data_IF_547244035708
#
_entry.id   IF_547244035708
#
_cell.length_a   1.000
_cell.length_b   1.000
_cell.length_c   1.000
_cell.angle_alpha   90.00
_cell.angle_beta   90.00
_cell.angle_gamma   90.00
#
_symmetry.space_group_name_H-M   'P 1'
#
loop_
_entity.id
_entity.type
_entity.pdbx_description
1 polymer ?
#
# COMPACT_ATOMS: atom_id res chain seq x y z
N UNK A 1 13.22 13.15 47.02
CA UNK A 1 14.13 12.37 45.88
C UNK A 1 13.52 13.13 44.41
N UNK A 2 13.43 13.78 43.80
CA UNK A 2 12.51 14.54 42.51
C UNK A 2 13.85 14.96 41.85
N UNK A 3 14.33 14.48 41.02
CA UNK A 3 15.24 15.28 39.66
C UNK A 3 14.55 15.70 38.69
N UNK A 4 14.76 16.57 38.92
CA UNK A 4 14.74 17.77 38.10
C UNK A 4 14.87 17.44 36.29
N UNK A 5 14.43 17.57 35.39
CA UNK A 5 14.97 17.65 34.03
C UNK A 5 14.63 18.94 33.49
N UNK A 6 16.27 19.34 33.64
CA UNK A 6 15.82 21.08 33.02
C UNK A 6 16.44 20.43 31.35
N UNK A 7 15.32 21.34 30.65
CA UNK A 7 15.87 21.06 29.22
C UNK A 7 16.54 21.87 28.51
N UNK A 8 17.80 21.31 28.38
CA UNK A 8 18.48 22.63 27.26
C UNK A 8 18.07 23.36 25.83
N UNK A 9 18.08 24.50 26.31
CA UNK A 9 17.87 24.84 24.19
C UNK A 9 18.96 24.04 23.14
N UNK A 10 18.55 24.18 21.94
CA UNK A 10 19.78 23.77 20.99
C UNK A 10 19.98 25.15 20.76
N UNK A 11 21.46 25.20 21.08
CA UNK A 11 22.60 26.30 20.44
C UNK A 11 22.87 26.78 18.89
N UNK A 12 22.82 28.01 18.59
CA UNK A 12 22.96 27.90 17.41
C UNK A 12 24.73 27.69 16.70
N UNK A 13 24.19 26.89 15.81
CA UNK A 13 25.28 27.08 14.95
C UNK A 13 25.51 28.09 13.72
N UNK A 14 26.40 29.35 14.39
CA UNK A 14 27.16 30.33 13.90
C UNK A 14 28.52 29.38 13.05
N UNK A 15 28.27 29.36 11.89
CA UNK A 15 29.66 28.78 11.36
C UNK A 15 30.00 29.15 10.08
N UNK A 16 29.06 29.81 9.39
CA UNK A 16 29.36 29.93 8.15
C UNK A 16 30.54 29.97 7.16
N UNK A 17 31.22 28.77 6.90
CA UNK A 17 32.63 29.31 6.02
C UNK A 17 32.11 29.72 4.72
N UNK A 18 32.42 30.88 4.62
CA UNK A 18 32.28 31.90 3.10
C UNK A 18 32.50 30.74 2.24
N UNK A 19 32.47 30.29 1.16
CA UNK A 19 32.37 29.63 -0.14
C UNK A 19 32.40 29.98 -1.17
N UNK A 20 33.13 31.55 -1.62
CA UNK A 20 33.06 32.16 -2.73
C UNK A 20 32.63 31.19 -3.95
N UNK A 21 31.65 31.06 -4.40
CA UNK A 21 30.91 31.04 -6.04
C UNK A 21 30.60 32.06 -6.39
N UNK A 22 31.89 32.34 -7.49
CA UNK A 22 31.40 33.16 -8.55
C UNK A 22 30.47 32.58 -9.38
N UNK A 23 29.38 33.69 -9.20
CA UNK A 23 28.21 32.81 -10.29
C UNK A 23 28.51 33.63 -11.63
N UNK A 24 28.59 32.73 -12.62
CA UNK A 24 28.38 32.91 -13.69
C UNK A 24 27.17 33.20 -14.37
N UNK A 25 26.63 34.06 -14.38
CA UNK A 25 25.46 34.20 -15.01
C UNK A 25 25.51 33.49 -16.56
N UNK A 26 24.63 32.37 -16.51
CA UNK A 26 23.74 31.77 -17.53
C UNK A 26 22.72 32.34 -17.54
N UNK A 27 22.33 33.22 -17.98
CA UNK A 27 21.03 33.47 -18.70
C UNK A 27 20.21 32.48 -19.16
N UNK A 28 19.44 31.60 -18.53
CA UNK A 28 18.89 30.90 -18.98
C UNK A 28 17.64 31.85 -19.28
N UNK A 29 17.50 32.08 -20.41
CA UNK A 29 16.42 32.49 -21.74
C UNK A 29 15.19 31.46 -21.39
N UNK A 30 14.62 32.03 -20.31
CA UNK A 30 12.86 31.10 -20.39
C UNK A 30 12.34 31.21 -21.02
N UNK A 31 12.20 30.54 -22.50
CA UNK A 31 11.50 30.69 -23.68
C UNK A 31 10.02 31.02 -23.03
N UNK A 32 9.51 32.17 -22.75
CA UNK A 32 7.87 32.38 -23.02
C UNK A 32 7.06 31.38 -23.63
N UNK A 33 6.70 30.34 -22.42
CA UNK A 33 5.73 29.51 -23.25
C UNK A 33 4.51 29.92 -23.65
N UNK A 34 4.40 29.26 -24.53
CA UNK A 34 2.89 29.84 -25.94
C UNK A 34 1.99 29.99 -24.96
N UNK A 35 0.88 31.20 -25.31
CA UNK A 35 0.08 31.34 -24.51
C UNK A 35 -1.23 30.18 -24.63
N UNK A 36 -1.18 29.10 -23.87
CA UNK A 36 -2.24 28.28 -24.50
C UNK A 36 -3.52 28.47 -23.86
N UNK A 37 -4.65 28.97 -25.27
CA UNK A 37 -5.99 29.08 -25.72
C UNK A 37 -6.09 27.72 -25.02
N UNK A 38 -7.50 27.80 -23.39
CA UNK A 38 -8.02 26.78 -22.81
C UNK A 38 -8.57 26.42 -23.52
N UNK A 39 -8.82 25.89 -25.01
CA UNK A 39 -9.96 24.41 -25.06
C UNK A 39 -9.74 23.23 -24.16
N UNK A 40 -10.75 23.27 -23.07
CA UNK A 40 -10.83 22.17 -22.29
C UNK A 40 -11.30 21.04 -23.20
N UNK A 41 -10.36 20.45 -23.94
CA UNK A 41 -10.04 19.06 -24.15
C UNK A 41 -11.18 17.97 -23.17
N UNK A 42 -12.27 17.48 -23.27
CA UNK A 42 -12.87 16.57 -22.09
C UNK A 42 -12.73 15.54 -22.45
N UNK A 43 -11.42 15.14 -21.94
CA UNK A 43 -10.69 13.60 -22.12
C UNK A 43 -11.68 12.89 -20.72
N UNK A 44 -12.15 11.88 -21.71
CA UNK A 44 -13.13 10.70 -21.00
C UNK A 44 -11.94 9.88 -20.39
N UNK A 45 -12.36 9.95 -18.72
CA UNK A 45 -11.65 9.30 -17.40
C UNK A 45 -11.35 7.85 -17.94
N UNK A 46 -10.30 7.23 -17.53
CA UNK A 46 -10.21 5.51 -18.14
C UNK A 46 -11.28 4.80 -17.07
N UNK A 47 -11.82 3.47 -17.85
CA UNK A 47 -13.29 2.66 -17.20
C UNK A 47 -12.22 2.17 -15.86
N UNK A 48 -13.07 1.77 -14.91
CA UNK A 48 -12.74 0.71 -13.76
C UNK A 48 -12.11 -0.23 -13.87
N UNK A 49 -12.63 -0.62 -15.28
CA UNK A 49 -11.74 -2.18 -15.62
C UNK A 49 -10.28 -1.99 -16.38
N UNK A 50 -10.29 -0.59 -17.50
CA UNK A 50 -8.66 -0.09 -17.29
C UNK A 50 -7.80 0.00 -16.05
N UNK A 51 -8.19 0.79 -15.09
CA UNK A 51 -8.09 0.79 -13.82
C UNK A 51 -7.15 -0.43 -13.28
N UNK A 52 -8.55 -1.66 -13.04
CA UNK A 52 -8.21 -2.72 -12.61
C UNK A 52 -7.25 -3.79 -13.79
N UNK A 53 -7.28 -3.54 -14.74
CA UNK A 53 -6.74 -4.09 -15.49
C UNK A 53 -5.13 -4.11 -15.63
N UNK A 54 -4.96 -2.80 -15.14
CA UNK A 54 -3.56 -1.70 -14.83
C UNK A 54 -2.95 -2.27 -13.60
N UNK A 55 -3.87 -2.51 -12.74
CA UNK A 55 -3.30 -2.81 -11.41
C UNK A 55 -2.93 -4.76 -11.87
N UNK A 56 -3.65 -5.12 -12.45
CA UNK A 56 -3.48 -6.81 -12.12
C UNK A 56 -2.05 -7.09 -13.21
N UNK A 57 -1.77 -6.29 -14.03
CA UNK A 57 -0.85 -6.18 -15.45
C UNK A 57 0.31 -5.85 -14.94
N UNK A 58 0.63 -4.98 -13.03
CA UNK A 58 1.91 -4.52 -12.44
C UNK A 58 1.98 -5.90 -11.51
N UNK A 59 3.24 -5.78 -11.44
CA UNK A 59 3.86 -6.83 -10.40
C UNK A 59 3.46 -6.76 -9.22
N UNK A 60 3.62 -5.18 -8.91
CA UNK A 60 2.89 -4.66 -7.35
C UNK A 60 1.51 -4.97 -7.07
N UNK A 61 0.53 -4.76 -8.21
CA UNK A 61 -0.48 -5.15 -7.93
C UNK A 61 -1.15 -6.60 -7.81
N UNK A 62 -0.38 -7.58 -8.73
CA UNK A 62 -0.03 -8.87 -8.28
C UNK A 62 -0.08 -9.30 -7.24
N UNK A 63 0.70 -8.74 -5.69
CA UNK A 63 1.29 -9.50 -4.90
C UNK A 63 0.44 -8.66 -3.65
N UNK A 64 -0.45 -7.91 -4.19
CA UNK A 64 -1.38 -6.87 -3.43
C UNK A 64 -2.57 -7.25 -3.43
N UNK A 65 -3.06 -7.67 -4.69
CA UNK A 65 -4.30 -9.12 -4.86
C UNK A 65 -3.96 -10.02 -4.60
N UNK A 66 -3.17 -10.86 -4.13
CA UNK A 66 -2.49 -12.04 -3.69
C UNK A 66 -2.68 -12.10 -2.11
N UNK A 67 -2.43 -10.91 -1.69
CA UNK A 67 -2.29 -10.62 -0.12
C UNK A 67 -3.73 -10.19 0.22
N UNK A 68 -4.94 -9.75 -0.28
CA UNK A 68 -5.81 -9.78 -0.28
C UNK A 68 -6.84 -10.99 0.34
N UNK A 69 -6.58 -11.82 -1.25
CA UNK A 69 -7.31 -13.01 -1.70
C UNK A 69 -6.77 -13.96 -0.10
N UNK A 70 -5.82 -13.91 -0.27
CA UNK A 70 -4.67 -14.63 0.54
C UNK A 70 -5.42 -14.50 2.05
N UNK A 71 -5.79 -13.11 2.73
CA UNK A 71 -6.55 -12.70 3.96
C UNK A 71 -8.03 -12.98 3.79
N UNK A 72 -8.43 -13.00 2.74
CA UNK A 72 -9.96 -12.72 2.68
C UNK A 72 -10.34 -14.89 2.54
N UNK A 73 -9.46 -15.75 2.17
CA UNK A 73 -9.76 -17.10 2.28
C UNK A 73 -9.37 -17.42 3.81
N UNK A 74 -8.15 -16.80 4.24
CA UNK A 74 -7.77 -17.07 5.98
C UNK A 74 -8.93 -16.59 6.88
N UNK A 75 -9.14 -15.41 6.73
CA UNK A 75 -10.64 -14.99 7.41
C UNK A 75 -11.81 -15.70 7.15
N UNK A 76 -12.26 -15.93 6.04
CA UNK A 76 -13.41 -16.87 6.02
C UNK A 76 -13.03 -18.49 6.54
N UNK A 77 -11.71 -19.39 6.48
CA UNK A 77 -11.67 -20.24 7.47
C UNK A 77 -11.35 -20.57 8.81
N UNK A 78 -11.20 -18.28 9.30
CA UNK A 78 -11.09 -18.87 10.52
C UNK A 78 -12.16 -18.37 11.65
N UNK A 79 -13.34 -17.67 10.20
CA UNK A 79 -14.28 -17.54 11.26
C UNK A 79 -15.24 -18.76 10.86
N UNK A 80 -15.02 -19.53 9.89
CA UNK A 80 -15.50 -21.32 10.20
C UNK A 80 -15.50 -21.81 11.29
N UNK A 81 -14.02 -21.70 12.00
CA UNK A 81 -13.36 -22.38 13.29
C UNK A 81 -13.76 -21.86 13.90
N UNK A 82 -14.01 -20.66 14.47
CA UNK A 82 -14.88 -19.97 15.79
C UNK A 82 -15.93 -20.09 15.85
N UNK A 83 -16.83 -19.41 14.55
CA UNK A 83 -18.49 -19.72 14.75
C UNK A 83 -19.25 -20.60 14.39
N UNK A 84 -18.51 -21.65 12.74
CA UNK A 84 -19.00 -22.95 11.92
C UNK A 84 -19.15 -24.08 12.62
N UNK A 85 -18.52 -24.69 11.92
CA UNK A 85 -18.21 -26.33 12.79
C UNK A 85 -16.85 -26.72 13.08
N UNK A 86 -16.35 -25.50 13.49
CA UNK A 86 -15.08 -25.75 14.29
C UNK A 86 -15.19 -25.29 16.01
N UNK A 87 -16.33 -24.55 16.01
CA UNK A 87 -16.90 -24.45 16.85
C UNK A 87 -17.86 -26.16 17.73
N UNK A 88 -17.22 -27.11 18.78
CA UNK A 88 -17.83 -27.95 19.12
C UNK A 88 -19.13 -28.34 19.83
N UNK A 89 -19.98 -26.80 19.77
CA UNK A 89 -21.23 -26.86 20.32
C UNK A 89 -22.06 -27.05 19.13
N UNK A 90 -21.58 -25.79 17.84
CA UNK A 90 -22.26 -26.29 16.33
C UNK A 90 -22.09 -27.36 15.83
N UNK A 91 -20.77 -27.59 15.93
CA UNK A 91 -20.57 -29.29 15.67
C UNK A 91 -21.31 -30.26 16.12
N UNK A 92 -21.62 -30.29 17.30
CA UNK A 92 -22.54 -30.91 17.93
C UNK A 92 -23.96 -30.98 17.84
N UNK A 93 -24.48 -29.96 17.07
CA UNK A 93 -25.90 -29.28 16.28
C UNK A 93 -26.11 -29.96 15.87
N UNK A 94 -24.99 -29.89 14.54
CA UNK A 94 -25.14 -30.13 13.17
C UNK A 94 -25.33 -31.86 13.46
N UNK A 95 -24.96 -32.34 14.64
CA UNK A 95 -24.47 -33.78 14.19
C UNK A 95 -25.73 -34.22 14.33
N UNK A 96 -26.03 -33.65 15.80
CA UNK A 96 -28.00 -34.28 15.97
C UNK A 96 -28.73 -34.19 15.35
N UNK A 97 -28.86 -32.91 14.27
CA UNK A 97 -29.57 -32.69 13.47
C UNK A 97 -29.53 -33.58 12.32
N UNK A 98 -28.23 -34.14 11.94
CA UNK A 98 -28.07 -35.15 10.89
C UNK A 98 -28.54 -36.77 11.54
N UNK A 99 -28.76 -36.94 12.75
CA UNK A 99 -28.82 -37.96 13.32
C UNK A 99 -30.64 -38.30 13.46
N UNK A 100 -31.18 -37.30 13.86
CA UNK A 100 -32.42 -37.26 13.65
C UNK A 100 -33.82 -37.22 12.51
N UNK A 101 -32.69 -36.29 11.82
CA UNK A 101 -32.77 -36.47 10.01
C UNK A 101 -32.56 -37.93 9.94
N UNK A 102 -32.05 -38.73 9.86
CA UNK A 102 -31.79 -40.42 9.76
C UNK A 102 -32.91 -40.80 9.77
N UNK A 103 -33.17 -40.63 11.51
CA UNK A 103 -34.65 -41.47 12.18
C UNK A 103 -35.48 -41.27 11.91
N UNK A 104 -36.00 -40.02 11.12
CA UNK A 104 -37.37 -39.67 10.57
C UNK A 104 -37.24 -40.15 8.79
N UNK A 105 -36.67 -40.50 8.21
CA UNK A 105 -36.14 -41.13 7.03
C UNK A 105 -36.05 -42.55 6.81
N UNK A 106 -35.71 -42.97 8.14
CA UNK A 106 -36.00 -44.80 8.51
C UNK A 106 -37.43 -45.07 8.48
N UNK A 107 -38.09 -43.93 8.98
CA UNK A 107 -39.62 -44.29 9.21
C UNK A 107 -40.86 -44.84 8.11
N UNK A 108 -39.70 -43.64 6.85
CA UNK A 108 -40.72 -43.76 5.69
C UNK A 108 -39.87 -44.48 4.63
N UNK A 109 -39.24 -45.34 4.93
CA UNK A 109 -38.09 -46.30 3.49
C UNK A 109 -37.72 -47.69 4.73
N UNK A 110 -38.85 -48.50 5.21
CA UNK A 110 -38.54 -50.01 4.80
C UNK A 110 -37.90 -50.36 3.82
N UNK A 111 -37.27 -49.78 3.32
CA UNK A 111 -36.68 -50.60 1.78
C UNK A 111 -34.80 -50.11 1.23
N UNK A 112 -34.38 -51.09 1.85
CA UNK A 112 -32.84 -51.50 1.52
C UNK A 112 -31.77 -50.27 1.23
N UNK A 113 -30.89 -50.46 2.34
CA UNK A 113 -29.43 -50.59 1.99
C UNK A 113 -28.90 -50.33 3.56
N UNK A 114 -28.27 -51.69 3.78
CA UNK A 114 -27.02 -52.22 4.40
C UNK A 114 -25.82 -51.96 3.41
N UNK A 115 -24.81 -51.18 3.72
CA UNK A 115 -23.76 -50.95 3.58
C UNK A 115 -22.61 -50.31 4.28
N UNK A 116 -22.17 -50.87 4.98
CA UNK A 116 -20.65 -51.06 5.19
C UNK A 116 -19.79 -49.76 5.55
N UNK A 117 -19.58 -49.57 6.75
CA UNK A 117 -18.09 -48.61 7.56
C UNK A 117 -17.13 -49.99 6.50
N UNK A 118 -16.17 -49.09 5.47
CA UNK A 118 -15.23 -49.29 6.01
C UNK A 118 -14.33 -48.64 4.25
N UNK A 119 -13.52 -47.84 4.37
CA UNK A 119 -12.62 -47.14 3.06
C UNK A 119 -11.57 -45.76 4.02
N UNK A 120 -10.95 -45.69 5.24
CA UNK A 120 -9.47 -45.15 5.51
C UNK A 120 -8.67 -45.77 4.71
N UNK A 121 -7.83 -44.69 3.89
CA UNK A 121 -6.74 -45.14 3.16
C UNK A 121 -6.37 -45.31 1.77
N UNK A 122 -6.01 -44.35 1.38
CA UNK A 122 -4.93 -44.05 -0.49
C UNK A 122 -6.11 -44.27 -1.37
N UNK A 123 -6.53 -42.96 -1.72
CA UNK A 123 -6.67 -42.48 -3.46
C UNK A 123 -6.84 -40.96 -3.46
N UNK A 124 -5.39 -40.35 -3.97
CA UNK A 124 -5.94 -39.01 -4.37
C UNK A 124 -5.05 -38.39 -5.52
N UNK A 125 -5.79 -38.62 -5.87
CA UNK A 125 -5.67 -37.96 -8.15
C UNK A 125 -7.01 -37.41 -8.59
N UNK A 126 -8.15 -38.25 -8.49
CA UNK A 126 -8.88 -38.37 -9.42
C UNK A 126 -10.18 -37.86 -8.93
N UNK A 127 -10.17 -37.34 -7.33
CA UNK A 127 -11.71 -37.45 -7.16
C UNK A 127 -12.25 -36.00 -7.18
N UNK A 128 -11.46 -35.17 -7.65
CA UNK A 128 -12.38 -33.34 -7.26
C UNK A 128 -13.32 -32.62 -8.00
N UNK A 129 -14.17 -33.61 -9.03
CA UNK A 129 -14.83 -33.07 -9.60
C UNK A 129 -16.14 -33.75 -9.25
N UNK A 130 -16.30 -34.96 -8.78
CA UNK A 130 -17.14 -35.93 -8.57
C UNK A 130 -17.65 -35.53 -6.64
N UNK A 131 -16.49 -34.92 -5.57
CA UNK A 131 -17.02 -34.54 -4.68
C UNK A 131 -17.53 -33.22 -4.87
N UNK A 132 -17.80 -32.89 -5.81
CA UNK A 132 -18.81 -30.92 -6.27
C UNK A 132 -20.22 -31.56 -6.22
N UNK A 133 -20.60 -32.17 -7.04
CA UNK A 133 -22.00 -32.92 -7.20
C UNK A 133 -22.45 -33.99 -6.10
N UNK A 134 -21.39 -33.98 -4.88
CA UNK A 134 -22.03 -34.73 -4.09
C UNK A 134 -22.42 -33.95 -2.70
N UNK A 135 -21.36 -32.62 -2.74
CA UNK A 135 -21.78 -31.56 -1.73
C UNK A 135 -22.93 -30.45 -2.47
N UNK A 136 -23.03 -30.34 -4.02
CA UNK A 136 -24.23 -29.79 -4.37
C UNK A 136 -25.53 -30.04 -4.35
N UNK A 137 -25.45 -31.62 -4.18
CA UNK A 137 -27.04 -32.70 -3.63
C UNK A 137 -27.13 -32.49 -2.46
N UNK A 138 -26.33 -32.17 -1.73
CA UNK A 138 -26.42 -32.52 0.18
C UNK A 138 -26.76 -30.87 -0.15
N UNK A 139 -26.15 -30.13 -0.01
CA UNK A 139 -26.36 -28.55 -0.10
C UNK A 139 -28.18 -28.25 -0.96
N UNK A 140 -28.27 -28.50 -1.89
CA UNK A 140 -29.71 -28.45 -2.61
C UNK A 140 -30.67 -29.88 -1.74
N UNK A 141 -30.41 -31.04 -1.08
CA UNK A 141 -31.45 -31.37 0.07
C UNK A 141 -31.29 -30.98 1.14
N UNK A 142 -30.16 -29.66 1.70
CA UNK A 142 -31.03 -29.38 3.00
C UNK A 142 -31.43 -28.35 2.49
N UNK A 143 -31.33 -27.52 0.88
CA UNK A 143 -32.35 -26.24 1.49
C UNK A 143 -33.70 -26.49 0.52
N UNK A 144 -33.55 -27.63 -0.04
CA UNK A 144 -34.81 -28.09 -0.98
C UNK A 144 -36.15 -28.91 -0.24
N UNK A 145 -35.44 -29.37 1.30
CA UNK A 145 -36.48 -29.52 2.17
C UNK A 145 -37.79 -28.47 2.51
N UNK A 146 -38.78 -29.41 1.49
CA UNK A 146 -40.12 -28.51 2.00
C UNK A 146 -40.53 -28.41 3.53
N UNK A 147 -40.22 -27.26 3.85
CA UNK A 147 -40.98 -26.94 5.13
C UNK A 147 -41.29 -25.30 4.65
N UNK A 148 -42.61 -25.30 5.01
CA UNK A 148 -43.40 -23.70 4.73
C UNK A 148 -42.79 -22.49 5.19
N UNK A 149 -41.59 -22.43 6.03
CA UNK A 149 -40.90 -21.51 6.36
C UNK A 149 -39.11 -21.55 6.12
N UNK A 150 -38.95 -20.69 5.61
CA UNK A 150 -37.54 -20.44 5.11
C UNK A 150 -36.70 -19.84 6.73
N UNK A 151 -36.81 -20.37 7.76
CA UNK A 151 -36.45 -19.94 9.06
C UNK A 151 -34.74 -19.73 8.57
N UNK A 152 -34.30 -18.72 9.29
CA UNK A 152 -32.78 -18.12 9.61
C UNK A 152 -31.84 -18.81 9.94
N UNK A 153 -32.13 -20.09 10.71
CA UNK A 153 -31.01 -21.27 11.33
C UNK A 153 -31.15 -22.66 9.63
N UNK A 154 -31.83 -22.39 9.27
CA UNK A 154 -31.49 -23.03 7.88
C UNK A 154 -30.43 -22.50 6.60
N UNK A 155 -30.66 -20.99 6.59
CA UNK A 155 -29.94 -20.19 5.44
C UNK A 155 -28.72 -19.86 6.57
N UNK A 156 -28.07 -20.00 7.68
CA UNK A 156 -26.78 -20.24 8.18
C UNK A 156 -26.15 -21.60 8.14
N UNK A 157 -27.08 -22.68 8.14
CA UNK A 157 -26.59 -23.88 8.23
C UNK A 157 -26.50 -24.08 6.66
N UNK A 158 -26.89 -23.61 5.41
CA UNK A 158 -26.53 -23.60 4.19
C UNK A 158 -24.89 -23.04 4.09
N UNK A 159 -25.00 -21.70 4.41
CA UNK A 159 -23.89 -20.81 4.51
C UNK A 159 -22.31 -21.41 5.09
N UNK A 160 -22.58 -22.35 6.46
CA UNK A 160 -21.37 -22.81 7.49
C UNK A 160 -21.03 -23.97 6.13
N UNK A 161 -22.18 -24.90 5.36
CA UNK A 161 -21.46 -25.53 4.75
C UNK A 161 -20.77 -25.28 3.63
N UNK A 162 -21.59 -24.45 2.95
CA UNK A 162 -21.09 -23.60 1.74
C UNK A 162 -19.41 -23.02 2.30
N UNK A 163 -19.26 -22.42 3.35
CA UNK A 163 -18.02 -21.84 3.59
C UNK A 163 -17.29 -22.86 3.97
N UNK A 164 -17.44 -23.58 4.79
CA UNK A 164 -16.26 -25.27 4.92
C UNK A 164 -16.28 -25.48 3.53
N UNK A 165 -16.71 -25.55 2.08
CA UNK A 165 -16.66 -26.33 1.08
C UNK A 165 -15.75 -25.13 0.40
N UNK A 166 -16.35 -24.42 0.32
CA UNK A 166 -14.72 -23.20 0.02
C UNK A 166 -13.35 -23.00 0.80
N UNK A 167 -13.31 -22.95 1.94
CA UNK A 167 -12.08 -23.19 2.09
C UNK A 167 -11.38 -24.46 2.13
N UNK A 168 -12.58 -25.46 1.82
CA UNK A 168 -11.14 -26.81 1.61
C UNK A 168 -10.85 -26.36 0.16
N UNK A 169 -11.70 -25.71 -1.02
CA UNK A 169 -11.02 -25.70 -1.70
C UNK A 169 -10.13 -24.22 -2.25
N UNK A 170 -10.19 -23.66 -1.46
CA UNK A 170 -9.38 -22.43 -1.26
C UNK A 170 -7.98 -22.90 -0.44
N UNK A 171 -7.93 -24.22 0.02
CA UNK A 171 -6.92 -24.64 0.85
C UNK A 171 -5.27 -24.60 0.20
N UNK A 172 -5.64 -25.39 -1.16
CA UNK A 172 -4.45 -25.45 -1.87
C UNK A 172 -3.93 -24.20 -3.05
N UNK A 173 -4.90 -22.86 -2.72
CA UNK A 173 -4.69 -21.87 -3.30
C UNK A 173 -3.97 -20.84 -2.32
N UNK A 174 -4.43 -21.01 -0.77
CA UNK A 174 -3.44 -20.50 0.06
C UNK A 174 -2.09 -20.59 0.71
N UNK A 175 -1.44 -21.97 0.36
CA UNK A 175 -0.28 -22.43 0.13
C UNK A 175 0.42 -22.10 -1.25
N UNK A 176 0.11 -21.98 -2.24
CA UNK A 176 0.65 -21.27 -3.85
C UNK A 176 0.57 -19.97 -3.32
N UNK A 177 -0.40 -19.14 -3.23
CA UNK A 177 0.02 -17.40 -2.98
C UNK A 177 0.67 -17.48 -2.20
N UNK A 178 1.18 -17.79 -1.10
CA UNK A 178 2.03 -17.69 -0.22
C UNK A 178 3.09 -18.13 -0.74
N UNK A 179 3.46 -19.00 -1.13
CA UNK A 179 4.85 -19.24 -2.04
C UNK A 179 4.95 -17.98 -3.09
N UNK A 180 3.96 -18.51 -4.40
CA UNK A 180 3.79 -16.92 -4.87
C UNK A 180 4.27 -15.06 -4.73
N UNK A 181 3.77 -15.08 -3.21
CA UNK A 181 4.37 -13.66 -2.90
C UNK A 181 5.94 -13.71 -2.67
N UNK A 182 6.35 -14.80 -2.33
CA UNK A 182 8.05 -14.91 -1.43
C UNK A 182 8.91 -15.10 -3.51
N UNK A 183 8.30 -15.85 -3.83
CA UNK A 183 8.69 -15.78 -5.35
C UNK A 183 8.86 -14.58 -6.12
N UNK A 184 7.75 -13.69 -5.86
CA UNK A 184 8.14 -12.26 -6.13
C UNK A 184 8.80 -11.69 -5.99
N UNK A 185 9.42 -11.50 -4.75
CA UNK A 185 10.94 -11.13 -3.80
C UNK A 185 11.75 -11.42 -4.00
N UNK A 186 11.98 -12.90 -4.64
CA UNK A 186 13.05 -13.07 -5.02
C UNK A 186 14.10 -12.75 -5.82
N UNK A 187 15.96 -12.70 -5.63
CA UNK A 187 16.76 -12.42 -6.48
C UNK A 187 16.95 -11.25 -6.70
N UNK A 188 16.40 -10.65 -5.18
CA UNK A 188 16.65 -8.99 -4.77
C UNK A 188 17.95 -8.97 -4.00
N UNK A 189 18.47 -9.97 -3.53
CA UNK A 189 19.52 -10.16 -2.23
C UNK A 189 20.90 -9.84 -3.29
N UNK A 190 21.24 -10.44 -4.30
CA UNK A 190 22.47 -10.44 -5.11
C UNK A 190 23.13 -8.83 -5.39
N UNK A 191 21.89 -7.94 -5.70
CA UNK A 191 21.73 -6.42 -5.87
C UNK A 191 22.04 -5.65 -4.66
N UNK A 192 21.13 -5.83 -3.67
CA UNK A 192 21.11 -5.42 -2.29
C UNK A 192 22.81 -6.21 -2.18
N UNK A 193 23.65 -6.93 -1.85
CA UNK A 193 24.86 -7.23 -1.07
C UNK A 193 25.62 -6.75 -2.07
N UNK A 194 25.77 -6.39 -3.43
CA UNK A 194 26.83 -5.67 -4.29
C UNK A 194 26.41 -4.29 -3.42
N UNK A 195 25.73 -3.31 -3.45
CA UNK A 195 24.96 -2.17 -2.89
C UNK A 195 25.54 -1.98 -1.51
N UNK A 196 25.69 -2.94 -0.68
CA UNK A 196 26.09 -2.84 0.68
C UNK A 196 27.62 -3.12 0.60
N UNK A 197 28.36 -4.32 0.31
CA UNK A 197 29.39 -3.95 -0.50
C UNK A 197 29.81 -2.50 -1.18
N UNK A 198 29.40 -1.87 -1.42
CA UNK A 198 29.73 -0.64 -1.91
C UNK A 198 29.90 0.46 -1.09
N UNK A 199 29.01 0.27 0.15
CA UNK A 199 28.87 0.87 1.58
C UNK A 199 30.56 1.02 2.37
N UNK A 200 30.68 -0.35 2.41
CA UNK A 200 31.78 -0.89 3.09
C UNK A 200 32.95 -0.29 2.33
N UNK A 201 32.90 -0.24 1.33
CA UNK A 201 34.14 -0.29 0.59
C UNK A 201 34.08 1.78 0.44
N UNK A 202 33.51 2.25 0.53
CA UNK A 202 33.15 3.68 1.04
C UNK A 202 33.84 3.88 2.46
N UNK A 203 33.08 3.43 3.47
CA UNK A 203 33.00 3.16 5.00
C UNK A 203 34.98 3.09 4.94
N UNK A 204 35.35 2.14 4.27
CA UNK A 204 36.99 1.49 4.18
C UNK A 204 37.51 2.92 3.81
N UNK A 205 37.49 3.12 2.56
CA UNK A 205 37.66 4.55 1.83
C UNK A 205 37.78 6.07 3.01
N UNK A 206 36.90 6.24 3.62
CA UNK A 206 36.67 7.10 4.62
C UNK A 206 37.41 6.99 5.80
N UNK A 207 38.08 5.44 6.38
CA UNK A 207 38.72 5.38 7.29
C UNK A 207 40.30 5.57 6.69
N UNK A 208 41.02 5.11 5.22
CA UNK A 208 41.64 4.86 5.35
C UNK A 208 42.52 6.23 4.13
N UNK A 209 41.38 7.12 4.03
CA UNK A 209 41.77 8.75 3.53
C UNK A 209 42.90 9.05 4.72
N UNK A 210 44.12 9.51 3.99
CA UNK A 210 45.12 10.13 4.72
C UNK A 210 45.11 11.60 4.97
N UNK A 211 44.26 12.58 4.07
CA UNK A 211 43.83 13.28 4.37
C UNK A 211 44.34 14.03 5.98
N UNK A 212 45.49 15.06 5.79
CA UNK A 212 46.46 15.29 6.78
C UNK A 212 45.79 16.08 8.17
N UNK A 213 44.48 16.60 7.47
CA UNK A 213 43.60 17.69 8.82
C UNK A 213 42.95 16.54 9.58
N UNK A 214 42.67 15.42 9.65
CA UNK A 214 41.64 14.57 10.50
C UNK A 214 42.24 13.27 11.40
N UNK A 215 42.27 13.97 12.82
CA UNK A 215 42.27 12.94 13.74
C UNK A 215 41.96 11.70 13.25
N UNK A 216 42.38 10.09 13.88
CA UNK A 216 42.00 8.58 14.15
C UNK A 216 40.18 9.07 14.37
N UNK A 217 40.08 9.41 15.50
CA UNK A 217 38.91 9.69 16.27
C UNK A 217 37.19 10.11 14.98
N UNK A 218 38.22 11.45 14.46
CA UNK A 218 37.53 12.20 13.55
C UNK A 218 37.12 10.85 12.29
N UNK A 219 38.18 10.41 12.18
CA UNK A 219 37.44 9.20 10.62
C UNK A 219 36.47 8.41 11.29
N UNK A 220 36.99 7.48 12.65
CA UNK A 220 35.57 6.56 13.25
C UNK A 220 34.72 7.70 13.33
N UNK A 221 34.22 8.77 13.61
CA UNK A 221 32.86 9.49 13.94
C UNK A 221 32.66 9.32 12.43
N UNK A 222 33.10 9.79 11.35
CA UNK A 222 31.96 10.09 10.03
C UNK A 222 31.82 9.29 9.72
N UNK A 223 32.71 7.54 9.74
CA UNK A 223 31.62 6.33 9.89
C UNK A 223 30.38 6.33 10.44
N UNK A 224 30.35 6.59 11.85
CA UNK A 224 29.68 6.43 12.85
C UNK A 224 28.35 6.76 11.93
N UNK A 225 28.69 8.29 11.71
CA UNK A 225 27.19 9.56 11.41
C UNK A 225 26.96 8.81 9.61
N UNK A 226 28.04 8.28 9.30
CA UNK A 226 26.99 7.85 7.99
C UNK A 226 26.07 6.61 8.30
N UNK A 227 26.83 5.26 8.88
CA UNK A 227 26.25 4.18 9.21
C UNK A 227 24.88 4.43 9.74
N UNK A 228 24.91 5.49 10.80
CA UNK A 228 23.69 5.93 11.73
C UNK A 228 22.77 7.17 10.83
N UNK A 229 22.74 7.30 9.51
CA UNK A 229 21.87 7.90 8.70
C UNK A 229 20.74 7.34 8.66
N UNK A 230 19.76 7.76 8.90
CA UNK A 230 18.50 6.71 8.35
C UNK A 230 18.18 6.18 7.47
N UNK A 231 18.81 6.59 5.94
CA UNK A 231 18.76 5.90 4.70
C UNK A 231 19.45 4.70 4.99
N UNK A 232 20.86 4.69 5.66
CA UNK A 232 21.46 3.65 5.55
C UNK A 232 20.64 2.32 6.65
N UNK A 233 20.20 3.10 8.04
CA UNK A 233 19.55 1.91 8.67
C UNK A 233 18.45 1.28 7.91
N UNK A 234 17.68 2.30 7.22
CA UNK A 234 16.66 1.67 6.20
C UNK A 234 17.18 0.65 5.51
N UNK A 235 18.30 0.83 4.45
CA UNK A 235 19.04 -0.31 3.63
C UNK A 235 19.17 -1.45 4.41
N UNK A 236 19.94 -1.18 5.47
CA UNK A 236 20.36 -2.45 6.47
C UNK A 236 19.05 -3.58 6.57
N UNK A 237 17.93 -2.59 7.35
CA UNK A 237 16.73 -3.22 7.66
C UNK A 237 16.44 -4.10 6.19
N UNK A 238 16.33 -3.13 4.94
CA UNK A 238 15.48 -3.82 3.84
C UNK A 238 16.38 -5.10 3.56
N UNK A 239 17.80 -4.96 3.94
CA UNK A 239 18.97 -5.82 3.22
C UNK A 239 18.25 -7.27 3.98
N UNK A 240 18.59 -6.69 5.66
CA UNK A 240 18.27 -8.22 6.54
C UNK A 240 17.45 -8.75 6.21
N UNK A 241 16.12 -8.05 5.85
CA UNK A 241 14.56 -8.83 5.54
C UNK A 241 15.20 -9.61 4.11
N UNK A 242 15.23 -9.07 3.07
CA UNK A 242 15.52 -9.77 2.02
C UNK A 242 16.51 -11.11 2.29
N UNK A 243 17.50 -10.88 3.04
CA UNK A 243 18.27 -12.14 3.37
C UNK A 243 17.24 -13.18 4.11
N UNK A 244 16.70 -13.25 5.00
CA UNK A 244 15.54 -14.03 6.11
C UNK A 244 14.63 -14.65 5.27
N UNK A 245 14.00 -13.71 3.83
CA UNK A 245 12.73 -13.73 2.69
C UNK A 245 13.14 -15.14 2.13
N UNK A 246 14.49 -14.83 1.28
CA UNK A 246 14.91 -15.62 0.65
C UNK A 246 15.41 -16.98 0.97
N UNK A 247 16.08 -17.15 2.72
CA UNK A 247 16.62 -18.03 3.07
C UNK A 247 15.04 -19.03 3.66
N UNK A 248 14.05 -18.39 3.80
CA UNK A 248 12.72 -18.91 3.98
C UNK A 248 12.15 -19.52 2.64
N UNK A 249 12.25 -18.92 1.40
CA UNK A 249 12.10 -19.47 0.42
C UNK A 249 12.95 -20.88 -0.18
N UNK A 250 14.48 -21.00 0.70
CA UNK A 250 14.92 -22.14 0.08
C UNK A 250 14.10 -23.14 0.70
N UNK A 251 14.12 -22.92 2.03
CA UNK A 251 13.31 -23.85 3.39
C UNK A 251 12.32 -24.55 2.47
N UNK A 252 11.28 -23.81 2.06
CA UNK A 252 10.05 -24.22 1.19
C UNK A 252 9.87 -25.00 0.05
N UNK A 253 10.79 -24.55 -0.68
CA UNK A 253 11.04 -25.35 -2.00
C UNK A 253 12.29 -26.78 -1.25
N UNK A 254 12.30 -26.98 -0.16
CA UNK A 254 13.19 -28.30 -0.16
C UNK A 254 14.60 -28.19 -0.45
N UNK A 255 14.99 -27.33 -0.78
CA UNK A 255 15.92 -27.05 -1.65
C UNK A 255 17.65 -27.68 -0.95
N UNK A 256 17.00 -27.31 0.54
CA UNK A 256 18.25 -27.14 1.61
C UNK A 256 17.95 -28.12 2.38
N UNK A 257 17.08 -29.16 2.62
CA UNK A 257 16.66 -30.87 3.22
C UNK A 257 15.41 -30.57 3.70
N UNK A 258 14.99 -31.48 4.14
CA UNK A 258 12.93 -31.70 4.03
C UNK A 258 12.63 -30.99 4.89
N UNK A 259 12.38 -29.33 5.08
CA UNK A 259 11.65 -28.77 5.84
C UNK A 259 12.00 -28.70 7.17
N UNK A 260 10.99 -28.40 8.30
CA UNK A 260 10.91 -28.37 9.60
C UNK A 260 10.96 -29.61 10.29
N UNK A 261 10.64 -30.80 9.55
CA UNK A 261 10.44 -32.43 10.07
C UNK A 261 11.26 -32.93 9.49
N UNK A 262 12.44 -32.58 8.47
CA UNK A 262 13.34 -33.98 7.75
C UNK A 262 14.98 -33.38 8.16
N UNK A 263 15.50 -32.31 8.83
CA UNK A 263 16.24 -32.02 8.41
C UNK A 263 17.36 -32.00 10.05
N UNK A 264 18.73 -31.75 9.97
CA UNK A 264 19.68 -32.22 11.24
C UNK A 264 19.09 -31.06 12.26
N UNK A 265 19.76 -31.07 13.41
CA UNK A 265 19.51 -29.88 14.48
C UNK A 265 19.87 -28.33 13.99
N UNK A 266 20.62 -28.65 13.04
CA UNK A 266 21.45 -27.10 12.87
C UNK A 266 20.10 -26.49 11.68
N UNK A 267 19.41 -27.27 10.28
CA UNK A 267 18.52 -26.77 10.02
C UNK A 267 17.23 -26.26 10.35
N UNK A 268 16.91 -27.14 11.65
CA UNK A 268 15.91 -26.35 12.81
C UNK A 268 15.90 -24.93 12.91
N UNK A 269 17.33 -25.44 13.36
CA UNK A 269 17.63 -23.70 14.38
C UNK A 269 17.72 -22.67 13.30
N UNK A 270 18.06 -23.25 12.12
CA UNK A 270 18.56 -22.23 11.07
C UNK A 270 16.71 -21.31 10.99
N UNK A 271 16.23 -22.23 10.50
CA UNK A 271 14.58 -22.46 9.90
C UNK A 271 13.99 -20.99 11.41
N UNK A 272 13.94 -21.57 11.95
CA UNK A 272 13.55 -20.83 13.64
C UNK A 272 14.09 -19.29 13.33
N UNK A 273 15.34 -19.61 13.03
CA UNK A 273 15.92 -18.14 13.29
C UNK A 273 15.85 -17.44 11.88
N UNK A 274 15.97 -17.75 11.02
CA UNK A 274 15.38 -17.60 9.47
C UNK A 274 13.61 -16.57 10.01
N UNK A 275 12.85 -17.38 10.27
CA UNK A 275 11.57 -16.90 10.67
C UNK A 275 11.36 -15.70 11.87
N UNK A 276 12.10 -15.80 12.86
CA UNK A 276 12.40 -14.60 13.55
C UNK A 276 13.11 -13.79 13.45
N UNK A 277 13.79 -13.58 12.12
CA UNK A 277 14.40 -12.52 11.75
C UNK A 277 13.69 -11.89 10.65
N UNK A 278 13.15 -12.03 9.99
CA UNK A 278 12.16 -12.16 9.34
C UNK A 278 10.84 -11.09 9.81
N UNK A 279 10.43 -11.74 10.79
CA UNK A 279 9.54 -10.81 11.53
C UNK A 279 10.15 -9.69 12.02
N UNK A 280 11.53 -9.45 12.65
CA UNK A 280 12.01 -8.70 12.99
C UNK A 280 12.63 -7.39 12.28
N UNK A 281 12.96 -7.97 11.08
CA UNK A 281 13.57 -7.14 10.00
C UNK A 281 12.27 -6.17 9.38
N UNK A 282 11.11 -7.51 9.50
CA UNK A 282 9.87 -6.38 8.52
C UNK A 282 9.37 -5.62 9.78
N UNK A 283 8.87 -5.56 11.01
CA UNK A 283 8.87 -5.00 12.30
C UNK A 283 9.72 -3.63 11.89
N UNK A 284 11.23 -3.62 11.93
CA UNK A 284 12.14 -2.74 11.79
C UNK A 284 11.61 -1.54 10.51
N UNK A 285 11.19 -2.25 9.34
CA UNK A 285 10.79 -1.80 8.47
C UNK A 285 9.56 -1.01 8.50
N UNK A 286 8.34 -1.86 8.99
CA UNK A 286 7.73 -0.78 9.11
C UNK A 286 7.43 0.46 10.20
N UNK A 287 8.11 0.03 11.47
CA UNK A 287 8.69 1.35 12.39
C UNK A 287 9.43 2.66 11.39
N UNK A 288 10.20 2.13 10.60
CA UNK A 288 11.08 3.10 9.42
C UNK A 288 10.22 3.97 8.44
N UNK A 289 8.89 2.74 8.02
CA UNK A 289 8.08 3.57 7.28
C UNK A 289 7.10 4.20 7.66
N UNK A 290 6.75 4.23 9.02
CA UNK A 290 5.69 5.03 9.62
C UNK A 290 6.33 6.77 10.31
N UNK A 291 7.74 6.21 10.65
CA UNK A 291 8.28 7.50 10.91
C UNK A 291 8.79 8.42 9.39
N UNK A 292 8.95 7.52 8.11
CA UNK A 292 9.24 8.67 7.19
C UNK A 292 7.36 8.99 7.01
N UNK A 293 6.64 8.30 6.79
CA UNK A 293 5.12 8.77 6.28
C UNK A 293 5.08 9.81 7.46
N UNK A 294 5.00 10.00 8.73
CA UNK A 294 5.03 10.71 9.82
C UNK A 294 5.70 12.37 9.09
N UNK A 295 6.98 12.42 9.01
CA UNK A 295 7.78 12.85 8.61
C UNK A 295 7.44 13.92 8.00
N UNK A 296 7.06 13.09 5.93
CA UNK A 296 6.71 13.48 4.98
C UNK A 296 5.30 14.62 5.48
N UNK A 297 4.06 13.88 6.60
CA UNK A 297 3.07 14.54 6.33
C UNK A 297 2.96 15.39 7.21
N UNK A 298 4.18 15.79 8.38
CA UNK A 298 4.37 17.22 9.02
C UNK A 298 4.64 18.33 7.72
N UNK A 299 5.76 17.46 6.57
CA UNK A 299 6.09 18.42 5.84
C UNK A 299 4.66 18.55 4.63
N UNK A 300 4.21 18.03 4.71
CA UNK A 300 3.32 18.36 3.81
C UNK A 300 2.29 19.44 4.00
N UNK A 301 1.96 19.24 5.23
CA UNK A 301 1.25 19.74 6.16
C UNK A 301 1.66 21.29 6.24
N UNK A 302 2.85 21.57 6.51
CA UNK A 302 3.56 22.98 6.33
C UNK A 302 3.16 23.69 5.26
N UNK A 303 3.76 22.54 3.91
CA UNK A 303 3.58 23.34 2.48
C UNK A 303 2.00 23.76 2.37
N UNK A 304 1.03 22.55 2.71
CA UNK A 304 -0.33 23.29 2.57
C UNK A 304 -0.61 24.56 3.30
N UNK A 305 0.10 24.44 4.43
CA UNK A 305 -0.24 26.32 4.99
C UNK A 305 0.04 27.54 4.64
N UNK A 306 1.68 26.84 3.94
CA UNK A 306 2.14 27.58 3.26
C UNK A 306 1.73 28.34 2.03
N UNK A 307 1.12 27.71 0.99
CA UNK A 307 0.00 27.79 0.02
C UNK A 307 -1.26 28.42 0.41
N UNK A 308 -1.77 28.33 1.36
CA UNK A 308 -3.47 28.86 2.18
C UNK A 308 -2.75 30.53 2.30
N UNK A 309 -1.52 30.66 3.29
CA UNK A 309 -1.20 31.83 3.32
C UNK A 309 -0.72 32.47 2.54
N UNK A 310 0.03 32.28 1.42
CA UNK A 310 0.52 32.61 0.12
C UNK A 310 -0.99 33.34 -0.24
N UNK A 311 -1.94 32.40 -0.84
CA UNK A 311 -3.32 32.93 -1.25
C UNK A 311 -3.97 33.84 -0.55
N UNK A 312 -3.99 34.00 0.91
CA UNK A 312 -4.30 34.85 2.00
C UNK A 312 -3.46 36.49 1.80
N UNK A 313 -2.38 36.25 1.88
CA UNK A 313 -1.76 37.08 1.69
C UNK A 313 -1.96 38.09 -0.10
N UNK A 314 -1.68 37.58 -0.75
CA UNK A 314 -2.16 37.99 -2.33
C UNK A 314 -3.69 38.66 -2.24
N UNK A 315 -4.62 37.53 -1.69
CA UNK A 315 -5.53 38.89 -1.51
C UNK A 315 -5.86 40.06 -1.09
N UNK A 316 -4.95 39.68 0.13
CA UNK A 316 -4.82 40.88 0.93
C UNK A 316 -4.33 42.02 0.02
N UNK A 317 -3.64 41.63 -0.59
CA UNK A 317 -2.67 42.82 -1.14
C UNK A 317 -3.06 43.43 -2.33
N UNK A 318 -3.74 42.36 -3.03
CA UNK A 318 -5.23 43.23 -4.09
C UNK A 318 -6.00 43.67 -3.53
N UNK A 319 -6.59 43.43 -2.44
CA UNK A 319 -7.66 44.70 -1.92
C UNK A 319 -7.23 45.89 -1.26
N UNK A 320 -5.83 45.99 -0.88
CA UNK A 320 -5.57 46.63 -0.35
C UNK A 320 -4.63 47.96 -1.40
N UNK A 321 -4.17 47.03 -2.82
CA UNK A 321 -3.79 47.89 -4.00
C UNK A 321 -5.05 48.18 -4.41
N UNK A 322 -5.86 48.06 -4.67
CA UNK A 322 -7.13 48.07 -5.19
C UNK A 322 -7.87 49.53 -4.53
N UNK A 323 -8.12 49.17 -3.51
CA UNK A 323 -8.25 50.64 -2.43
C UNK A 323 -7.23 51.62 -2.39
N UNK A 324 -6.34 51.18 -2.47
CA UNK A 324 -5.15 52.59 -2.85
C UNK A 324 -5.22 52.94 -4.66
N UNK A 325 -5.43 51.91 -5.45
CA UNK A 325 -5.61 52.99 -6.73
C UNK A 325 -6.96 53.55 -6.98
N UNK A 326 -8.21 53.17 -5.91
CA UNK A 326 -9.31 53.94 -6.14
C UNK A 326 -9.33 55.23 -5.52
N UNK A 327 -8.38 55.02 -4.36
CA UNK A 327 -8.11 56.37 -3.46
C UNK A 327 -7.47 57.68 -4.11
N UNK A 328 -6.78 57.12 -5.23
CA UNK A 328 -5.81 57.82 -5.64
C UNK A 328 -6.44 58.49 -7.20
N UNK A 329 -7.35 57.82 -7.52
CA UNK A 329 -8.57 58.22 -8.74
C UNK A 329 -9.08 59.14 -7.95
N UNK A 330 -9.75 59.04 -6.99
CA UNK A 330 -10.69 59.91 -6.63
C UNK A 330 -9.98 61.15 -6.28
N UNK A 331 -8.70 61.45 -5.86
CA UNK A 331 -7.84 62.48 -5.55
C UNK A 331 -7.03 63.21 -6.62
N UNK A 332 -7.38 62.82 -7.73
CA UNK A 332 -7.18 63.11 -9.24
C UNK A 332 -8.05 63.47 -10.42
N UNK A 333 -9.29 63.34 -9.64
CA UNK A 333 -10.52 63.64 -10.97
C UNK A 333 -11.20 65.17 -10.06
N UNK A 334 -10.81 66.09 -10.38
CA UNK A 334 -11.52 67.29 -10.20
C UNK A 334 -11.92 68.12 -11.29
N UNK A 335 -11.07 67.09 -12.69
CA UNK A 335 -11.45 68.45 -13.34
C UNK A 335 -10.92 67.59 -15.08
N UNK A 336 -11.56 66.55 -15.57
CA UNK A 336 -11.22 65.98 -16.81
C UNK A 336 -12.31 64.63 -16.94
N UNK A 337 -13.06 64.91 -18.30
CA UNK A 337 -14.36 64.32 -18.52
C UNK A 337 -14.12 62.93 -18.57
N UNK A 338 -15.44 62.12 -18.31
CA UNK A 338 -15.20 60.82 -17.89
C UNK A 338 -15.71 59.95 -19.43
N UNK A 339 -14.65 59.75 -20.30
CA UNK A 339 -14.21 59.07 -21.12
C UNK A 339 -14.12 57.41 -20.71
N UNK A 340 -15.43 56.89 -20.73
CA UNK A 340 -15.64 55.12 -20.46
C UNK A 340 -14.39 54.33 -20.68
N UNK A 341 -13.39 54.47 -20.28
CA UNK A 341 -12.05 53.64 -20.50
C UNK A 341 -12.71 51.98 -19.78
N UNK A 342 -13.29 50.94 -20.50
CA UNK A 342 -13.30 49.60 -20.11
C UNK A 342 -12.29 48.47 -19.21
N UNK A 343 -12.55 48.97 -17.99
CA UNK A 343 -11.18 48.23 -17.34
C UNK A 343 -11.58 46.49 -17.20
N UNK A 344 -12.08 46.22 -17.99
CA UNK A 344 -11.82 44.13 -17.86
C UNK A 344 -10.73 43.84 -18.16
N UNK A 345 -9.45 44.70 -18.46
CA UNK A 345 -8.46 43.58 -19.04
C UNK A 345 -7.24 43.52 -17.84
N UNK A 346 -7.79 43.59 -16.32
CA UNK A 346 -6.91 42.78 -15.79
C UNK A 346 -7.77 41.34 -15.22
N UNK A 347 -8.54 40.97 -15.85
CA UNK A 347 -9.41 39.55 -15.21
C UNK A 347 -8.33 38.46 -15.80
N UNK A 348 -7.75 38.54 -16.89
CA UNK A 348 -7.30 37.71 -17.65
C UNK A 348 -5.66 37.36 -17.04
N UNK A 349 -4.81 37.90 -16.86
CA UNK A 349 -3.79 37.52 -16.05
C UNK A 349 -3.84 37.17 -14.55
N UNK A 350 -5.08 37.03 -14.41
CA UNK A 350 -5.33 36.15 -12.77
C UNK A 350 -6.26 35.21 -12.42
N UNK A 351 -6.50 35.12 -13.42
CA UNK A 351 -7.34 33.31 -13.86
C UNK A 351 -6.17 32.14 -13.76
N UNK A 352 -5.16 32.60 -14.73
CA UNK A 352 -3.57 31.00 -15.00
C UNK A 352 -3.36 30.95 -13.46
N UNK A 353 -3.00 32.17 -13.16
CA UNK A 353 -2.15 32.36 -11.46
C UNK A 353 -3.55 31.41 -10.45
N UNK A 354 -4.35 31.50 -10.30
CA UNK A 354 -5.34 31.05 -9.71
C UNK A 354 -5.64 29.27 -9.63
N UNK A 355 -5.84 28.98 -11.14
CA UNK A 355 -5.69 27.85 -11.69
C UNK A 355 -4.63 26.74 -10.96
N UNK A 356 -3.34 27.60 -11.08
CA UNK A 356 -2.19 27.14 -10.69
C UNK A 356 -1.71 26.49 -9.25
N UNK A 357 -2.39 27.44 -7.98
CA UNK A 357 -2.44 27.24 -7.07
C UNK A 357 -3.25 26.23 -6.48
N UNK A 358 -4.71 26.32 -6.91
CA UNK A 358 -5.98 25.53 -7.05
C UNK A 358 -5.16 23.84 -7.24
N UNK A 359 -4.54 23.69 -8.31
CA UNK A 359 -4.26 22.34 -8.69
C UNK A 359 -2.88 21.89 -7.56
N UNK A 360 -2.10 22.58 -7.12
CA UNK A 360 -1.00 22.70 -6.25
C UNK A 360 -1.56 22.13 -4.67
N UNK A 361 -2.80 22.51 -4.39
CA UNK A 361 -3.34 22.50 -3.19
C UNK A 361 -3.66 21.06 -3.62
N UNK A 362 -5.21 20.51 -4.78
CA UNK A 362 -5.37 19.49 -5.04
C UNK A 362 -4.43 18.58 -4.57
N UNK A 363 -2.90 18.27 -5.20
CA UNK A 363 -1.91 17.51 -5.30
C UNK A 363 -1.42 17.28 -4.11
N UNK A 364 -1.42 18.40 -3.22
CA UNK A 364 -0.79 18.64 -2.06
C UNK A 364 -1.92 17.52 -1.25
N UNK A 365 -2.87 17.79 -1.50
CA UNK A 365 -4.07 17.21 -0.53
C UNK A 365 -4.30 15.71 -1.16
N UNK A 366 -3.93 15.08 -2.29
CA UNK A 366 -3.96 13.76 -2.57
C UNK A 366 -2.60 13.46 -2.15
N UNK A 367 -1.48 13.92 -2.14
CA UNK A 367 -0.06 13.44 -1.26
C UNK A 367 -0.82 13.15 0.16
N UNK A 368 -1.15 14.25 0.84
CA UNK A 368 -1.76 13.84 2.33
C UNK A 368 -2.91 12.49 2.82
N UNK A 369 -3.74 12.27 1.66
CA UNK A 369 -4.31 11.07 1.66
C UNK A 369 -3.96 10.06 1.61
N UNK A 370 -2.62 9.95 0.04
CA UNK A 370 -1.70 8.75 0.19
C UNK A 370 -1.29 8.09 1.39
N UNK A 371 -0.33 9.63 1.78
CA UNK A 371 0.45 9.03 3.35
C UNK A 371 -0.37 8.76 4.28
N UNK A 372 -1.17 9.20 4.50
CA UNK A 372 -2.50 8.90 5.77
C UNK A 372 -2.64 7.30 5.27
N UNK A 373 -2.99 6.53 4.36
CA UNK A 373 -3.65 5.35 3.57
C UNK A 373 -2.46 4.95 4.19
N UNK A 374 -1.06 5.28 3.59
CA UNK A 374 0.04 4.06 3.80
C UNK A 374 0.25 4.20 5.29
N UNK A 375 0.00 4.80 6.30
CA UNK A 375 0.49 5.24 7.73
C UNK A 375 -0.58 3.91 8.41
N UNK A 376 -1.84 4.24 8.02
CA UNK A 376 -2.86 3.07 8.56
C UNK A 376 -2.77 1.56 8.30
N UNK A 377 -2.35 1.86 6.85
CA UNK A 377 -2.04 0.41 6.37
C UNK A 377 -0.75 -0.26 7.41
N UNK A 378 0.45 0.67 7.85
CA UNK A 378 1.30 -0.05 8.35
C UNK A 378 0.87 0.06 9.84
N UNK A 379 -0.10 0.88 10.43
CA UNK A 379 -0.23 0.53 11.47
C UNK A 379 -0.86 -1.00 11.91
N UNK A 380 -1.96 -1.54 10.97
CA UNK A 380 -2.48 -2.48 10.74
C UNK A 380 -1.61 -3.29 10.77
N UNK A 381 -0.41 -3.50 9.81
CA UNK A 381 0.64 -4.52 9.69
C UNK A 381 1.59 -4.53 10.97
N UNK A 382 1.91 -3.33 12.04
CA UNK A 382 2.43 -3.51 13.02
C UNK A 382 1.71 -4.47 14.32
N UNK A 383 0.22 -4.18 13.92
CA UNK A 383 -0.40 -4.65 15.09
C UNK A 383 -0.87 -6.17 14.79
N UNK A 384 -1.12 -6.69 13.73
CA UNK A 384 -0.86 -7.48 13.10
C UNK A 384 0.44 -8.61 13.34
N UNK A 385 1.90 -7.85 13.61
CA UNK A 385 3.00 -8.68 13.75
C UNK A 385 3.53 -8.68 14.97
N UNK A 386 3.42 -7.29 15.68
CA UNK A 386 3.03 -7.06 17.33
C UNK A 386 2.83 -8.99 18.30
N UNK A 387 1.77 -9.36 17.65
CA UNK A 387 0.71 -10.57 18.31
C UNK A 387 1.92 -11.55 17.95
N UNK A 388 2.97 -11.79 17.01
CA UNK A 388 4.18 -13.12 16.93
C UNK A 388 5.14 -12.57 18.01
N UNK A 389 5.47 -11.27 17.78
CA UNK A 389 6.61 -10.58 18.77
C UNK A 389 6.47 -10.97 20.30
N UNK A 390 5.12 -10.31 20.71
CA UNK A 390 5.04 -9.91 22.45
C UNK A 390 3.52 -11.37 22.40
N UNK A 391 3.93 -11.98 21.93
CA UNK A 391 2.68 -13.14 21.92
C UNK A 391 1.44 -12.79 22.71
N UNK A 392 1.12 -11.64 21.99
CA UNK A 392 0.08 -11.09 22.47
C UNK A 392 -1.25 -12.19 21.79
N UNK A 393 -2.16 -12.44 23.16
CA UNK A 393 -3.51 -13.45 22.52
C UNK A 393 -4.37 -12.84 22.21
N UNK A 394 -4.54 -12.06 20.93
CA UNK A 394 -5.62 -11.69 20.06
C UNK A 394 -6.93 -12.24 19.42
N UNK A 395 -7.92 -11.77 19.51
CA UNK A 395 -9.05 -12.69 19.08
C UNK A 395 -8.74 -13.08 17.04
N UNK A 396 -8.26 -14.35 16.47
CA UNK A 396 -8.08 -14.63 16.01
C UNK A 396 -8.83 -14.17 14.75
N UNK A 397 -10.26 -13.71 14.49
CA UNK A 397 -10.90 -13.08 13.20
C UNK A 397 -10.21 -11.79 13.37
N UNK A 398 -10.20 -10.79 14.50
CA UNK A 398 -9.83 -9.53 14.61
C UNK A 398 -8.38 -9.39 13.91
N UNK A 399 -6.95 -10.68 14.23
CA UNK A 399 -6.10 -10.65 13.36
C UNK A 399 -6.13 -10.88 12.14
N UNK A 400 -6.83 -11.72 11.87
CA UNK A 400 -6.83 -11.81 10.47
C UNK A 400 -7.18 -10.56 9.33
N UNK A 401 -8.40 -10.16 10.19
CA UNK A 401 -8.85 -8.93 9.42
C UNK A 401 -8.09 -7.52 9.35
N UNK A 402 -6.96 -7.46 10.21
CA UNK A 402 -6.05 -6.41 10.52
C UNK A 402 -4.99 -7.14 9.57
N UNK A 403 -4.55 -8.09 8.66
CA UNK A 403 -3.66 -8.34 7.71
C UNK A 403 -4.50 -8.30 6.17
N UNK A 404 -6.07 -8.63 6.15
CA UNK A 404 -6.73 -8.30 5.51
C UNK A 404 -7.10 -6.80 4.35
N UNK A 405 -7.21 -5.38 6.07
CA UNK A 405 -7.48 -4.49 5.62
C UNK A 405 -6.05 -3.66 5.46
N UNK A 406 -4.83 -4.01 5.72
CA UNK A 406 -3.55 -4.06 5.13
C UNK A 406 -3.18 -4.16 3.97
N UNK A 407 -3.92 -4.95 3.01
CA UNK A 407 -3.96 -5.65 1.92
C UNK A 407 -5.07 -4.84 0.96
N UNK A 408 -5.94 -4.93 1.49
CA UNK A 408 -6.99 -3.81 1.10
C UNK A 408 -6.32 -2.45 0.61
N UNK A 409 -6.04 -1.87 1.81
CA UNK A 409 -5.55 -0.32 1.94
C UNK A 409 -4.30 -0.08 0.70
N UNK A 410 -3.54 -1.61 0.39
CA UNK A 410 -2.62 -1.39 -0.19
C UNK A 410 -3.05 -1.18 -1.97
N UNK A 411 -4.01 -1.94 -2.25
CA UNK A 411 -4.90 -2.36 -3.62
C UNK A 411 -4.84 -0.85 -3.57
N UNK A 412 -6.07 -0.21 -3.05
CA UNK A 412 -6.30 0.84 -2.93
C UNK A 412 -5.51 1.74 -3.54
N UNK A 413 -4.81 1.85 -2.29
CA UNK A 413 -3.77 2.70 -2.83
C UNK A 413 -3.28 2.60 -4.66
N UNK A 414 -2.32 1.33 -4.36
CA UNK A 414 -2.21 1.02 -5.79
C UNK A 414 -3.19 1.61 -7.45
N UNK A 415 -4.80 1.27 -6.71
CA UNK A 415 -6.09 1.58 -7.66
C UNK A 415 -5.87 3.04 -8.13
N UNK A 416 -5.45 4.10 -7.17
CA UNK A 416 -5.71 5.47 -7.27
C UNK A 416 -4.29 5.76 -8.33
N UNK A 417 -3.02 5.14 -7.78
CA UNK A 417 -1.89 5.49 -8.73
C UNK A 417 -1.86 5.23 -10.13
N UNK A 418 -2.57 4.02 -10.31
CA UNK A 418 -3.31 3.78 -11.66
C UNK A 418 -4.16 4.60 -12.73
N UNK A 419 -5.29 5.08 -11.78
CA UNK A 419 -6.45 5.57 -12.47
C UNK A 419 -5.53 7.02 -12.59
N UNK A 420 -4.66 7.64 -11.51
CA UNK A 420 -4.12 9.02 -12.06
C UNK A 420 -3.12 8.98 -13.14
N UNK A 421 -2.14 7.85 -13.45
CA UNK A 421 -1.20 7.66 -14.90
C UNK A 421 -2.24 7.71 -15.80
N UNK A 422 -3.17 6.49 -15.60
CA UNK A 422 -4.06 6.31 -16.99
C UNK A 422 -4.56 7.70 -17.57
N UNK A 423 -5.04 8.75 -16.99
CA UNK A 423 -5.45 10.12 -16.95
C UNK A 423 -4.37 10.76 -17.51
N UNK A 424 -3.16 11.07 -16.87
CA UNK A 424 -2.33 11.34 -17.39
C UNK A 424 -1.77 11.22 -18.90
N UNK A 425 -1.67 9.68 -19.13
CA UNK A 425 -1.69 9.35 -20.67
C UNK A 425 -2.67 9.64 -21.68
N UNK A 426 -4.07 9.94 -21.19
CA UNK A 426 -5.19 9.89 -21.71
C UNK A 426 -4.91 11.59 -22.27
N UNK A 427 -4.38 12.28 -21.20
CA UNK A 427 -4.61 13.62 -21.56
C UNK A 427 -3.61 14.11 -22.56
N UNK A 428 -2.46 13.50 -22.28
CA UNK A 428 -1.06 13.73 -23.09
C UNK A 428 -1.40 13.00 -24.56
N UNK A 429 -2.15 12.24 -24.75
CA UNK A 429 -2.81 11.47 -26.12
C UNK A 429 -3.18 12.40 -26.43
N UNK A 430 -4.19 13.32 -25.93
CA UNK A 430 -5.43 14.22 -26.40
C UNK A 430 -4.75 15.66 -27.17
N UNK A 431 -3.65 16.06 -25.90
CA UNK A 431 -2.74 16.92 -26.77
C UNK A 431 -1.78 16.68 -27.73
N UNK A 432 -1.42 15.86 -27.59
CA UNK A 432 -0.44 14.95 -29.34
C UNK A 432 -1.46 14.91 -30.50
N UNK A 433 -3.17 14.58 -29.94
CA UNK A 433 -3.53 14.45 -31.03
C UNK A 433 -4.51 15.95 -31.51
N UNK A 434 -3.92 16.87 -30.76
CA UNK A 434 -4.93 18.17 -31.10
C UNK A 434 -3.51 18.66 -31.69
N UNK A 435 -2.39 18.56 -31.16
CA UNK A 435 -0.95 19.30 -31.83
C UNK A 435 -0.41 18.48 -33.67
N UNK A 436 -1.38 17.30 -33.65
CA UNK A 436 -1.44 16.74 -34.96
C UNK A 436 -2.27 17.55 -36.05
N UNK A 437 -3.49 17.47 -35.66
CA UNK A 437 -4.52 17.95 -36.34
C UNK A 437 -4.36 19.40 -36.98
N UNK A 438 -3.36 20.34 -35.61
CA UNK A 438 -2.98 21.69 -35.56
C UNK A 438 -1.65 21.77 -37.10
N UNK A 439 -1.14 20.57 -36.68
CA UNK A 439 0.11 20.93 -37.83
C UNK A 439 -0.27 20.34 -39.19
N UNK A 440 -1.38 19.42 -39.41
CA UNK A 440 -1.98 18.72 -40.28
C UNK A 440 -2.90 20.35 -40.66
N UNK A 441 -3.44 21.41 -40.42
CA UNK A 441 -4.20 22.40 -40.60
C UNK A 441 -3.00 23.16 -41.48
N UNK A 442 -1.84 23.58 -40.70
CA UNK A 442 -0.76 24.73 -41.28
C UNK A 442 -0.17 23.90 -42.46
N UNK A 443 -0.14 22.25 -42.70
CA UNK A 443 0.75 21.65 -43.82
C UNK A 443 -0.60 22.49 -44.98
N UNK A 444 -2.09 21.90 -44.70
CA UNK A 444 -3.36 22.19 -45.81
C UNK A 444 -2.99 23.57 -46.24
N UNK A 445 -2.75 24.43 -45.55
CA UNK A 445 -2.89 26.10 -45.46
C UNK A 445 -1.48 26.78 -46.47
N UNK A 446 -0.43 26.34 -46.40
CA UNK A 446 0.93 26.03 -47.31
C UNK A 446 0.89 25.32 -48.33
#
# INVERSE_FOLDING_TARGET
MSRNLSYTEPVPLEGGMKVGRRASGMQQQQQKAPKQTAYSVRVKGPSNFEVFNACVNDLTGKDKLAKVVLYTIRLLSTVHNVHGLGNPAVARSVRSALVMGKETLSADNSFVLNTSQTALCDENEGRGFSAFGSVLRLLAKVLLRPSNALSATKLERGLLVFLAFVVEKLSGLMAGLSVYRHLMRAGTIPFRVWKFSNHIRHSLRLLLDRSKLDGPATRVQRVLNYWTTKDMISQMANFWYAISDELMLVFRFNILLDGKHGGGAFTSALYSWAEDQELYSWMATILLGLNNDWNKWILLKDEQSRIILNQKVRARTRRIVGDLKRNNRMAQSRDLDPEEEDYDDEKDAGGDLTLSYVDQLDQNRKNITTVQINAIRLSCDLVFDAQYIFQWNMYKPFHVSLGLLSGALGLYNLWRDQKDRLTQKAVLAAIEAEAAIEAEAIVADA
#
